data_IF_452749031687
#
_entry.id   IF_452749031687
#
_cell.length_a   1.000
_cell.length_b   1.000
_cell.length_c   1.000
_cell.angle_alpha   90.00
_cell.angle_beta   90.00
_cell.angle_gamma   90.00
#
_symmetry.space_group_name_H-M   'P 1'
#
loop_
_entity.id
_entity.type
_entity.pdbx_description
1 polymer ?
#
# COMPACT_ATOMS: atom_id res chain seq x y z
N UNK A 1 -20.65 -20.53 -1.03
CA UNK A 1 -20.28 -22.08 -1.89
C UNK A 1 -21.66 -22.74 -1.32
N UNK A 2 -22.23 -23.08 -2.60
CA UNK A 2 -23.21 -23.89 -2.46
C UNK A 2 -22.45 -25.28 -2.30
N UNK A 3 -22.70 -26.44 -1.64
CA UNK A 3 -22.33 -27.75 -2.12
C UNK A 3 -21.26 -27.94 -0.31
N UNK A 4 -21.21 -29.49 -0.21
CA UNK A 4 -20.22 -30.30 0.93
C UNK A 4 -19.46 -29.60 0.88
N UNK A 5 -17.89 -29.06 2.11
CA UNK A 5 -16.90 -28.78 1.66
C UNK A 5 -16.32 -28.78 3.47
N UNK A 6 -15.19 -29.41 3.33
CA UNK A 6 -14.23 -29.63 4.59
C UNK A 6 -13.66 -27.77 4.65
N UNK A 7 -13.21 -28.00 6.12
CA UNK A 7 -12.32 -27.10 6.06
C UNK A 7 -11.08 -27.34 7.09
N UNK A 8 -9.99 -27.40 7.13
CA UNK A 8 -8.78 -27.34 8.03
C UNK A 8 -8.34 -26.28 7.86
N UNK A 9 -7.71 -25.90 9.39
CA UNK A 9 -7.18 -24.53 9.60
C UNK A 9 -5.54 -24.75 10.67
N UNK A 10 -4.96 -24.05 10.03
CA UNK A 10 -3.52 -24.54 10.78
C UNK A 10 -3.23 -22.66 11.30
N UNK A 11 -2.65 -22.66 12.75
CA UNK A 11 -2.48 -21.45 13.28
C UNK A 11 -1.06 -21.56 13.45
N UNK A 12 -0.67 -20.16 12.79
CA UNK A 12 1.33 -20.18 13.10
C UNK A 12 1.39 -18.52 14.08
N UNK A 13 2.26 -18.73 15.04
CA UNK A 13 2.96 -17.70 15.89
C UNK A 13 3.43 -16.68 15.10
N UNK A 14 3.82 -15.60 15.86
CA UNK A 14 4.51 -14.68 15.07
C UNK A 14 6.35 -15.14 14.21
N UNK A 15 6.63 -16.19 15.24
CA UNK A 15 7.92 -16.89 14.75
C UNK A 15 7.73 -18.05 13.51
N UNK A 16 6.41 -18.09 12.80
CA UNK A 16 5.94 -18.84 12.13
C UNK A 16 6.06 -20.51 12.63
N UNK A 17 5.74 -20.76 14.09
CA UNK A 17 5.38 -22.21 14.50
C UNK A 17 4.03 -22.22 14.59
N UNK A 18 4.33 -23.85 14.60
CA UNK A 18 2.40 -24.06 14.16
C UNK A 18 1.92 -24.19 16.04
N UNK A 19 0.82 -23.89 16.13
CA UNK A 19 0.11 -23.51 17.38
C UNK A 19 -0.96 -24.26 17.13
N UNK A 20 -1.79 -25.11 18.49
CA UNK A 20 -3.60 -25.19 19.05
C UNK A 20 -4.10 -23.57 19.32
N UNK A 21 -3.18 -23.80 20.31
CA UNK A 21 -3.95 -22.72 21.15
C UNK A 21 -2.68 -21.12 21.17
N UNK A 22 -3.29 -19.95 21.34
CA UNK A 22 -3.27 -18.49 21.38
C UNK A 22 -2.35 -18.58 22.92
N UNK A 23 -0.69 -18.83 23.12
CA UNK A 23 -0.34 -18.80 24.55
C UNK A 23 0.00 -17.06 24.61
N UNK A 24 0.82 -16.40 23.94
CA UNK A 24 0.81 -14.97 24.10
C UNK A 24 0.39 -14.05 22.90
N UNK A 25 -0.10 -12.67 23.38
CA UNK A 25 -0.31 -11.59 23.30
C UNK A 25 0.48 -11.32 21.43
N UNK A 26 -0.12 -10.59 20.88
CA UNK A 26 0.20 -10.31 19.68
C UNK A 26 -0.62 -11.18 18.48
N UNK A 27 0.61 -11.02 17.48
CA UNK A 27 -0.01 -11.95 16.03
C UNK A 27 0.31 -13.16 15.93
N UNK A 28 -0.88 -13.73 15.23
CA UNK A 28 -1.08 -15.08 14.86
C UNK A 28 -1.81 -14.78 13.42
N UNK A 29 -1.04 -15.94 12.75
CA UNK A 29 -1.81 -16.52 11.27
C UNK A 29 -2.57 -17.63 10.95
N UNK A 30 -3.28 -17.55 10.39
CA UNK A 30 -4.69 -18.61 10.24
C UNK A 30 -4.40 -19.40 8.48
N UNK A 31 -3.93 -20.43 8.47
CA UNK A 31 -3.94 -20.78 7.10
C UNK A 31 -5.57 -21.39 6.81
N UNK A 32 -6.21 -21.33 6.25
CA UNK A 32 -7.90 -22.24 6.11
C UNK A 32 -7.77 -22.56 5.01
N UNK A 33 -7.53 -24.01 4.66
CA UNK A 33 -7.87 -24.50 3.49
C UNK A 33 -9.37 -25.09 3.63
N UNK A 34 -10.01 -24.94 2.79
CA UNK A 34 -11.26 -25.04 2.34
C UNK A 34 -11.46 -26.33 0.93
N UNK A 35 -11.66 -27.88 1.18
CA UNK A 35 -11.66 -28.35 0.13
C UNK A 35 -13.10 -28.16 -0.14
N UNK A 36 -13.44 -28.57 -1.43
CA UNK A 36 -14.80 -28.62 -1.84
C UNK A 36 -15.55 -29.89 -2.55
N UNK A 37 -16.15 -30.57 -2.18
CA UNK A 37 -17.08 -32.00 -2.73
C UNK A 37 -16.19 -32.37 -3.87
N UNK A 38 -15.84 -31.38 -5.07
CA UNK A 38 -15.14 -31.82 -6.72
C UNK A 38 -13.77 -32.13 -6.13
N UNK A 39 -13.25 -31.85 -4.56
CA UNK A 39 -11.64 -31.90 -4.29
C UNK A 39 -10.88 -30.59 -4.71
N UNK A 40 -11.75 -29.69 -5.48
CA UNK A 40 -10.43 -28.40 -5.48
C UNK A 40 -10.17 -27.81 -4.27
N UNK A 41 -9.32 -27.40 -4.17
CA UNK A 41 -9.13 -26.98 -2.61
C UNK A 41 -9.10 -25.49 -2.89
N UNK A 42 -9.35 -24.50 -1.95
CA UNK A 42 -9.04 -23.28 -1.28
C UNK A 42 -8.21 -22.63 0.18
N UNK A 43 -7.16 -22.17 -0.42
CA UNK A 43 -6.51 -21.66 0.73
C UNK A 43 -6.97 -19.90 0.70
N UNK A 44 -7.05 -19.58 1.96
CA UNK A 44 -7.28 -18.21 2.80
C UNK A 44 -6.56 -18.08 3.99
N UNK A 45 -6.00 -17.05 4.11
CA UNK A 45 -4.88 -16.29 4.82
C UNK A 45 -5.42 -15.33 5.70
N UNK A 46 -5.48 -15.59 6.78
CA UNK A 46 -6.14 -14.72 7.64
C UNK A 46 -5.11 -14.15 9.12
N UNK A 47 -4.68 -12.82 9.08
CA UNK A 47 -4.39 -12.63 10.21
C UNK A 47 -4.94 -12.56 11.55
N UNK A 48 -4.58 -12.96 12.89
CA UNK A 48 -5.45 -13.31 14.16
C UNK A 48 -4.53 -11.92 15.05
N UNK A 49 -4.91 -11.82 16.04
CA UNK A 49 -4.20 -10.40 16.95
C UNK A 49 -5.07 -11.01 18.20
N UNK A 50 -3.90 -11.41 18.98
CA UNK A 50 -4.59 -12.09 20.97
C UNK A 50 -4.14 -10.79 21.48
N UNK A 51 -5.29 -10.28 21.99
CA UNK A 51 -5.22 -8.96 23.42
C UNK A 51 -4.66 -9.22 24.27
N UNK A 52 -4.03 -8.48 25.37
CA UNK A 52 -3.80 -8.71 26.38
C UNK A 52 -4.98 -9.61 27.53
N UNK A 53 -5.89 -8.79 27.57
CA UNK A 53 -7.37 -8.88 28.05
C UNK A 53 -8.44 -8.94 26.96
N UNK A 54 -9.70 -9.36 27.27
CA UNK A 54 -10.74 -8.92 26.47
C UNK A 54 -11.00 -7.59 26.34
N UNK A 55 -11.04 -7.31 24.80
CA UNK A 55 -11.58 -6.07 24.26
C UNK A 55 -12.59 -6.04 23.83
N UNK A 56 -13.47 -4.79 24.54
CA UNK A 56 -14.82 -3.91 24.17
C UNK A 56 -14.09 -2.65 24.12
N UNK A 57 -14.46 -2.57 23.01
CA UNK A 57 -14.55 -0.86 22.35
C UNK A 57 -15.79 0.35 22.86
N UNK A 58 -16.82 -0.27 22.59
CA UNK A 58 -17.85 0.42 23.30
C UNK A 58 -17.83 0.58 24.27
N UNK A 59 -18.57 1.24 25.54
CA UNK A 59 -18.88 2.20 26.23
C UNK A 59 -18.00 2.08 27.68
N UNK A 60 -16.64 0.97 27.43
CA UNK A 60 -15.92 0.82 28.61
C UNK A 60 -14.72 1.18 28.73
N UNK A 61 -14.26 1.36 27.17
CA UNK A 61 -12.91 2.41 26.72
C UNK A 61 -13.09 2.94 25.61
N UNK A 62 -13.96 4.24 25.75
CA UNK A 62 -14.29 4.73 24.69
C UNK A 62 -12.76 6.08 23.92
N UNK A 63 -13.27 5.28 22.31
CA UNK A 63 -11.80 6.06 21.96
C UNK A 63 -12.03 7.61 21.98
N UNK A 64 -10.90 7.77 22.22
CA UNK A 64 -10.25 9.60 22.50
C UNK A 64 -9.55 10.13 21.47
N UNK A 65 -9.61 11.37 21.22
CA UNK A 65 -9.00 11.58 19.87
C UNK A 65 -10.27 12.84 18.88
N UNK A 66 -9.04 13.59 18.29
CA UNK A 66 -10.02 14.31 17.22
C UNK A 66 -9.65 13.70 15.90
N UNK A 67 -11.39 13.65 15.15
CA UNK A 67 -10.61 13.04 13.94
C UNK A 67 -11.43 14.31 13.15
N UNK A 68 -9.92 14.58 11.98
CA UNK A 68 -10.28 16.01 11.31
C UNK A 68 -10.88 15.58 9.74
N UNK A 69 -11.98 15.63 9.31
CA UNK A 69 -12.53 15.39 7.96
C UNK A 69 -11.95 16.20 6.61
N UNK A 70 -12.56 15.81 5.49
CA UNK A 70 -11.80 16.81 4.64
C UNK A 70 -13.01 18.16 4.07
N UNK A 71 -13.03 18.85 4.24
CA UNK A 71 -13.64 20.25 4.14
C UNK A 71 -14.87 20.04 3.31
N UNK A 72 -14.30 19.26 2.08
CA UNK A 72 -16.07 18.67 0.86
C UNK A 72 -17.11 18.30 1.50
N UNK A 73 -16.82 17.77 2.69
CA UNK A 73 -18.19 16.76 3.67
C UNK A 73 -19.15 18.36 3.85
N UNK A 74 -19.07 19.87 3.89
CA UNK A 74 -19.78 20.79 4.12
C UNK A 74 -19.97 20.86 5.54
N UNK A 75 -19.61 19.91 6.48
CA UNK A 75 -19.40 20.36 8.01
C UNK A 75 -18.57 21.17 8.33
N UNK A 76 -18.56 21.70 9.11
CA UNK A 76 -17.91 23.02 10.04
C UNK A 76 -17.35 22.39 10.79
N UNK A 77 -15.78 22.95 11.00
CA UNK A 77 -15.21 22.13 11.91
C UNK A 77 -15.01 22.37 13.29
N UNK A 78 -15.62 23.31 13.81
CA UNK A 78 -16.32 23.49 14.82
C UNK A 78 -17.44 22.27 15.48
N UNK A 79 -18.46 22.18 14.26
CA UNK A 79 -19.13 21.14 14.80
C UNK A 79 -18.61 19.67 14.90
N UNK A 80 -17.76 19.42 14.14
CA UNK A 80 -16.92 17.83 14.24
C UNK A 80 -16.14 18.31 15.53
N UNK A 81 -15.06 19.11 16.09
CA UNK A 81 -14.64 19.37 17.28
C UNK A 81 -15.89 19.05 18.45
N UNK A 82 -17.32 19.74 18.28
CA UNK A 82 -18.52 19.50 19.54
C UNK A 82 -18.95 18.01 19.33
N UNK A 83 -18.79 17.69 18.14
CA UNK A 83 -19.19 16.12 18.23
C UNK A 83 -18.30 15.08 18.60
N UNK A 84 -17.03 15.84 18.77
CA UNK A 84 -16.00 14.92 18.69
C UNK A 84 -16.17 13.42 19.31
N UNK A 85 -17.15 13.05 20.73
CA UNK A 85 -17.55 12.12 20.96
C UNK A 85 -18.35 11.11 20.36
N UNK A 86 -19.70 11.50 19.76
CA UNK A 86 -20.52 10.58 19.07
C UNK A 86 -19.30 10.47 17.57
N UNK A 87 -18.69 11.36 17.47
CA UNK A 87 -17.84 10.49 16.35
C UNK A 87 -16.88 9.45 16.69
N UNK A 88 -16.37 9.51 17.58
CA UNK A 88 -15.47 8.36 18.39
C UNK A 88 -16.27 6.87 18.80
N UNK A 89 -17.44 7.48 19.31
CA UNK A 89 -18.02 6.20 19.28
C UNK A 89 -18.60 5.83 17.91
N UNK A 90 -18.99 6.52 17.53
CA UNK A 90 -19.34 5.97 15.65
C UNK A 90 -17.95 4.98 15.01
N UNK A 91 -17.01 5.44 15.28
CA UNK A 91 -15.88 4.93 14.87
C UNK A 91 -15.45 3.34 15.63
N UNK A 92 -15.51 3.72 17.15
CA UNK A 92 -15.42 2.20 17.90
C UNK A 92 -16.51 1.29 17.72
N UNK A 93 -17.67 1.54 17.64
CA UNK A 93 -18.55 0.48 16.62
C UNK A 93 -18.45 0.44 15.55
N UNK A 94 -17.59 0.75 14.71
CA UNK A 94 -17.32 0.34 13.56
C UNK A 94 -16.86 -0.60 13.36
N UNK A 95 -15.63 -0.33 14.44
CA UNK A 95 -14.17 -1.23 14.50
C UNK A 95 -14.80 -2.99 14.92
N UNK A 96 -15.86 -2.57 16.34
CA UNK A 96 -16.46 -3.53 16.88
C UNK A 96 -17.07 -4.49 15.28
N UNK A 97 -18.00 -3.79 14.86
CA UNK A 97 -18.18 -4.27 13.52
C UNK A 97 -17.48 -5.39 12.59
N UNK A 98 -16.21 -4.18 12.20
CA UNK A 98 -15.01 -5.04 11.33
C UNK A 98 -14.68 -6.33 12.48
N UNK A 99 -14.26 -6.41 13.17
CA UNK A 99 -13.43 -7.15 13.78
C UNK A 99 -14.25 -9.00 13.72
N UNK A 100 -15.40 -8.51 13.51
CA UNK A 100 -16.55 -9.23 13.13
C UNK A 100 -16.29 -10.41 11.72
N UNK A 101 -16.27 -9.25 11.00
CA UNK A 101 -16.46 -9.38 9.14
C UNK A 101 -14.86 -9.54 8.42
N UNK A 102 -14.02 -8.84 9.09
CA UNK A 102 -13.01 -8.97 8.73
C UNK A 102 -11.50 -9.44 9.39
N UNK A 103 -10.06 -9.16 9.13
CA UNK A 103 -9.38 -8.94 10.09
C UNK A 103 -8.27 -7.48 9.69
N UNK A 104 -8.63 -6.66 9.33
CA UNK A 104 -8.54 -5.75 8.69
C UNK A 104 -7.83 -4.64 10.61
N UNK A 105 -8.25 -5.18 11.09
CA UNK A 105 -8.28 -4.62 12.55
C UNK A 105 -7.35 -5.45 13.29
N UNK A 106 -6.83 -6.51 13.10
CA UNK A 106 -6.29 -7.35 13.46
C UNK A 106 -4.48 -7.04 12.72
N UNK A 107 -4.73 -7.21 11.43
CA UNK A 107 -3.56 -6.12 10.47
C UNK A 107 -2.77 -5.25 11.42
N UNK A 108 -3.82 -4.27 11.50
CA UNK A 108 -3.66 -2.50 11.92
C UNK A 108 -2.67 -2.88 13.52
N UNK A 109 -3.45 -4.27 14.56
CA UNK A 109 -2.70 -4.48 15.66
C UNK A 109 -1.48 -4.69 15.63
N UNK A 110 -1.34 -6.33 14.77
CA UNK A 110 -0.12 -6.74 14.94
C UNK A 110 0.70 -5.90 14.15
N UNK A 111 1.05 -5.32 13.16
CA UNK A 111 1.44 -4.51 12.72
C UNK A 111 2.43 -3.38 13.72
N UNK A 112 1.21 -2.75 14.50
CA UNK A 112 1.62 -1.51 15.21
C UNK A 112 2.26 -2.24 17.05
N UNK A 113 1.79 -3.22 17.20
CA UNK A 113 2.87 -4.09 18.52
C UNK A 113 4.11 -4.57 17.85
N UNK A 114 4.42 -4.16 16.50
CA UNK A 114 5.65 -4.70 16.11
C UNK A 114 6.52 -3.54 15.86
N UNK A 115 6.16 -2.40 15.93
CA UNK A 115 6.75 -1.14 15.63
C UNK A 115 7.72 -0.69 16.99
N UNK A 116 8.97 -0.10 16.62
CA UNK A 116 9.84 0.36 17.47
C UNK A 116 9.23 1.44 18.24
N UNK A 117 9.11 2.10 19.47
CA UNK A 117 8.47 3.43 20.00
C UNK A 117 9.26 4.48 20.03
N UNK A 118 10.73 4.29 19.51
CA UNK A 118 11.14 5.57 19.17
C UNK A 118 11.04 5.91 17.25
N UNK A 119 10.52 5.17 16.74
CA UNK A 119 10.41 5.56 15.70
C UNK A 119 9.68 6.49 14.92
N UNK A 120 10.18 7.92 14.39
CA UNK A 120 9.81 9.53 14.71
C UNK A 120 8.60 9.41 13.49
N UNK A 121 8.58 8.53 12.23
CA UNK A 121 7.94 8.73 11.71
C UNK A 121 8.00 7.41 10.86
N UNK A 122 6.53 6.40 10.79
CA UNK A 122 6.11 5.60 9.81
C UNK A 122 5.90 5.97 8.29
N UNK A 123 6.87 5.05 7.90
CA UNK A 123 7.18 5.79 6.28
C UNK A 123 6.18 4.84 5.79
N UNK A 124 5.75 4.73 4.51
CA UNK A 124 4.76 3.90 3.93
C UNK A 124 4.67 2.63 4.35
N UNK A 125 6.48 2.12 3.53
CA UNK A 125 6.88 0.99 3.55
C UNK A 125 7.00 0.59 5.01
N UNK A 126 6.82 1.25 6.13
CA UNK A 126 6.65 0.53 7.14
C UNK A 126 5.52 0.40 8.00
N UNK A 127 4.52 0.66 7.17
CA UNK A 127 3.16 0.38 7.50
C UNK A 127 2.81 -1.22 8.31
N UNK A 128 1.67 -1.02 9.41
CA UNK A 128 1.17 -1.87 8.93
C UNK A 128 0.72 -3.39 8.47
N UNK A 129 0.08 -2.77 7.30
CA UNK A 129 -0.30 -3.43 6.17
C UNK A 129 1.08 -3.88 5.51
N UNK A 130 2.21 -3.11 5.25
CA UNK A 130 3.07 -3.71 4.75
C UNK A 130 4.40 -4.69 5.23
N UNK A 131 3.89 -4.53 6.86
CA UNK A 131 4.69 -5.49 8.08
C UNK A 131 3.83 -6.85 7.56
N UNK A 132 2.56 -6.77 8.18
CA UNK A 132 0.95 -8.11 7.79
C UNK A 132 1.79 -8.92 6.09
N UNK A 133 1.94 -7.99 5.01
CA UNK A 133 2.22 -8.47 3.75
C UNK A 133 3.88 -9.26 4.05
N UNK A 134 4.99 -8.45 4.45
CA UNK A 134 5.79 -9.15 4.46
C UNK A 134 5.82 -10.32 5.86
N UNK A 135 5.10 -10.58 6.64
CA UNK A 135 5.23 -11.60 7.13
C UNK A 135 4.77 -12.72 6.65
N UNK A 136 3.24 -12.26 5.70
CA UNK A 136 2.64 -13.60 5.33
C UNK A 136 3.37 -13.76 4.13
N UNK A 137 4.44 -12.85 3.38
CA UNK A 137 5.44 -13.72 1.82
C UNK A 137 6.52 -14.20 2.88
N UNK A 138 6.68 -14.40 4.04
CA UNK A 138 7.99 -14.99 4.72
C UNK A 138 7.32 -15.81 5.00
N UNK A 139 5.96 -16.77 5.60
CA UNK A 139 5.53 -17.81 5.99
C UNK A 139 5.15 -18.42 4.79
N UNK A 140 4.76 -18.15 3.47
CA UNK A 140 4.33 -18.47 2.50
C UNK A 140 5.69 -19.07 1.67
N UNK A 141 6.62 -18.80 1.67
CA UNK A 141 7.89 -19.31 1.49
C UNK A 141 8.20 -20.19 2.27
N UNK A 142 8.11 -20.30 3.17
CA UNK A 142 8.62 -21.64 4.32
C UNK A 142 7.59 -22.56 4.09
N UNK A 143 6.42 -22.31 4.24
CA UNK A 143 5.37 -23.24 3.19
C UNK A 143 5.30 -23.89 1.77
N UNK A 144 6.12 -23.40 1.26
CA UNK A 144 5.72 -23.49 -0.21
C UNK A 144 7.78 -24.55 -0.94
N UNK A 145 8.58 -24.05 0.10
CA UNK A 145 9.87 -24.27 -0.04
C UNK A 145 10.64 -23.01 -0.79
N UNK A 146 9.87 -22.41 -1.05
CA UNK A 146 10.46 -21.07 -2.18
C UNK A 146 11.70 -20.21 -0.94
N UNK A 147 11.83 -19.94 0.41
CA UNK A 147 12.66 -19.93 1.03
C UNK A 147 13.73 -20.53 0.74
N UNK A 148 13.95 -21.75 0.44
CA UNK A 148 15.37 -22.50 0.06
C UNK A 148 15.36 -22.03 -1.79
N UNK A 149 14.29 -22.45 -2.18
CA UNK A 149 14.38 -22.36 -3.61
C UNK A 149 15.16 -21.35 -4.23
N UNK A 150 14.65 -19.73 -3.41
CA UNK A 150 15.01 -18.85 -3.84
C UNK A 150 15.88 -17.57 -2.60
N UNK A 151 16.86 -18.79 -1.78
CA UNK A 151 17.67 -18.28 -0.54
C UNK A 151 18.37 -16.98 -0.71
N UNK A 152 18.98 -17.25 -2.32
CA UNK A 152 19.79 -15.76 -2.94
C UNK A 152 18.97 -14.66 -3.18
N UNK A 153 19.03 -13.32 -2.95
CA UNK A 153 18.13 -12.55 -2.93
C UNK A 153 18.80 -11.44 -4.92
N UNK A 154 17.65 -11.65 -5.65
CA UNK A 154 17.79 -10.82 -6.77
C UNK A 154 18.47 -9.73 -6.45
N UNK A 155 19.44 -9.24 -6.74
CA UNK A 155 20.79 -8.41 -6.27
C UNK A 155 19.69 -7.22 -7.66
N UNK A 156 20.11 -6.14 -6.69
CA UNK A 156 19.06 -4.90 -7.06
C UNK A 156 19.47 -4.74 -8.74
N UNK A 157 18.89 -4.14 -9.46
CA UNK A 157 18.98 -3.59 -10.77
C UNK A 157 20.32 -2.88 -10.68
N UNK A 158 21.49 -3.56 -11.87
CA UNK A 158 23.02 -2.92 -11.88
C UNK A 158 22.28 -1.99 -12.73
N UNK A 159 23.32 -0.68 -12.23
CA UNK A 159 23.22 0.83 -13.00
C UNK A 159 24.51 0.01 -14.45
N UNK A 160 23.58 0.11 -15.54
CA UNK A 160 24.54 0.43 -16.66
C UNK A 160 24.85 1.75 -17.36
N UNK A 161 26.19 1.25 -16.91
CA UNK A 161 27.18 2.83 -17.25
C UNK A 161 27.54 2.63 -18.67
N UNK A 162 27.32 3.61 -19.48
CA UNK A 162 27.75 4.09 -20.63
C UNK A 162 26.58 3.80 -22.17
N UNK A 163 25.38 3.23 -21.15
CA UNK A 163 24.09 3.54 -21.99
C UNK A 163 24.19 4.88 -22.53
N UNK A 164 24.06 5.61 -23.51
CA UNK A 164 24.46 6.84 -23.71
C UNK A 164 22.68 7.38 -23.87
N UNK A 165 22.05 7.07 -22.81
CA UNK A 165 20.82 7.44 -22.26
C UNK A 165 21.32 9.28 -21.99
N UNK A 166 20.93 10.04 -22.49
CA UNK A 166 20.98 11.35 -22.60
C UNK A 166 20.26 12.13 -20.77
N UNK A 167 21.02 12.81 -20.28
CA UNK A 167 20.24 12.76 -18.62
C UNK A 167 19.52 13.80 -18.85
N UNK A 168 18.53 13.98 -18.15
CA UNK A 168 17.48 15.02 -18.06
C UNK A 168 17.84 16.03 -17.44
N UNK A 169 18.34 17.35 -17.77
CA UNK A 169 18.58 18.50 -17.44
C UNK A 169 17.23 19.63 -17.72
N UNK A 170 17.23 20.36 -16.37
CA UNK A 170 16.16 21.80 -16.88
C UNK A 170 16.95 22.83 -17.66
N UNK A 171 15.99 23.51 -18.24
CA UNK A 171 16.57 24.79 -19.43
C UNK A 171 14.97 24.97 -19.85
N UNK A 172 15.50 25.83 -21.24
CA UNK A 172 13.95 26.62 -21.67
C UNK A 172 13.54 26.15 -23.04
N UNK A 173 12.31 26.38 -23.36
CA UNK A 173 11.55 25.94 -24.50
C UNK A 173 12.16 25.82 -25.91
N UNK A 174 12.73 27.11 -25.73
CA UNK A 174 14.09 27.24 -26.91
C UNK A 174 14.88 26.14 -27.12
N UNK A 175 15.13 25.67 -25.82
CA UNK A 175 16.76 24.73 -25.93
C UNK A 175 16.30 23.35 -26.07
N UNK A 176 14.88 23.14 -25.48
CA UNK A 176 13.89 21.56 -26.15
C UNK A 176 13.44 22.10 -27.54
N UNK A 177 13.40 22.80 -27.98
CA UNK A 177 13.65 23.22 -29.74
C UNK A 177 12.07 23.17 -29.67
N UNK A 178 10.93 23.93 -28.86
CA UNK A 178 9.67 24.25 -29.30
C UNK A 178 9.64 25.64 -29.63
N UNK A 179 8.48 26.15 -30.14
CA UNK A 179 7.82 27.10 -30.53
C UNK A 179 7.88 27.93 -29.10
N UNK A 180 8.34 29.04 -29.33
CA UNK A 180 8.18 30.34 -28.76
C UNK A 180 6.64 30.55 -27.93
N UNK A 181 6.44 30.84 -26.90
CA UNK A 181 5.33 30.95 -25.74
C UNK A 181 5.04 29.38 -25.66
N UNK A 182 4.91 28.62 -25.69
CA UNK A 182 4.78 26.94 -25.55
C UNK A 182 4.71 27.21 -24.46
N UNK A 183 5.51 27.30 -23.36
CA UNK A 183 5.07 27.58 -21.92
C UNK A 183 4.14 28.11 -21.49
N UNK A 184 4.03 29.52 -21.86
CA UNK A 184 2.87 29.93 -21.51
C UNK A 184 1.78 29.72 -21.92
N UNK A 185 1.35 28.79 -23.03
CA UNK A 185 -0.26 28.19 -23.48
C UNK A 185 0.31 27.06 -22.66
N UNK A 186 1.01 26.35 -22.37
CA UNK A 186 0.89 24.85 -21.64
C UNK A 186 0.22 25.58 -20.02
N UNK A 187 1.15 26.68 -19.49
CA UNK A 187 0.81 27.08 -18.27
C UNK A 187 -0.90 27.61 -18.34
N UNK A 188 -1.17 28.27 -19.38
CA UNK A 188 -2.61 28.97 -19.45
C UNK A 188 -3.48 27.52 -19.00
N UNK A 189 -3.53 26.25 -20.13
CA UNK A 189 -4.39 25.62 -20.43
C UNK A 189 -4.51 24.77 -18.88
N UNK A 190 -3.60 24.49 -17.48
CA UNK A 190 -3.41 23.65 -17.06
C UNK A 190 -3.78 24.23 -15.36
N UNK A 191 -4.02 25.84 -15.35
CA UNK A 191 -4.41 27.08 -14.84
C UNK A 191 -6.13 27.03 -15.25
N UNK A 192 -6.57 26.49 -16.35
CA UNK A 192 -7.90 26.75 -16.60
C UNK A 192 -7.97 25.08 -16.20
N UNK A 193 -7.70 24.22 -16.29
CA UNK A 193 -7.82 22.86 -15.38
C UNK A 193 -7.78 22.80 -14.37
N UNK A 194 -6.94 23.60 -13.27
CA UNK A 194 -6.85 23.60 -12.28
C UNK A 194 -7.93 24.15 -11.82
N UNK A 195 -8.29 25.54 -11.80
CA UNK A 195 -9.81 26.08 -11.69
C UNK A 195 -11.13 24.94 -11.85
N UNK A 196 -10.97 24.41 -12.72
CA UNK A 196 -12.31 23.15 -12.95
C UNK A 196 -12.49 21.66 -12.06
N UNK A 197 -11.00 21.96 -11.60
CA UNK A 197 -10.59 20.75 -10.78
C UNK A 197 -10.72 20.58 -9.33
N UNK A 198 -11.02 20.10 -8.84
CA UNK A 198 -11.08 19.49 -7.25
C UNK A 198 -9.91 19.16 -6.98
N UNK A 199 -9.10 17.91 -8.32
CA UNK A 199 -7.93 17.26 -8.06
C UNK A 199 -6.95 18.27 -8.47
N UNK A 200 -5.53 18.25 -7.24
CA UNK A 200 -4.47 18.62 -7.18
C UNK A 200 -3.37 17.88 -8.46
N UNK A 201 -2.55 18.71 -9.10
CA UNK A 201 -1.62 17.55 -9.88
C UNK A 201 -0.50 18.47 -10.18
N UNK A 202 0.61 17.39 -10.34
CA UNK A 202 2.05 18.03 -10.81
C UNK A 202 2.14 17.61 -12.37
N UNK A 203 3.01 18.64 -13.41
CA UNK A 203 3.15 18.29 -14.82
C UNK A 203 4.57 18.49 -14.60
N UNK A 204 5.07 17.59 -15.29
CA UNK A 204 6.70 17.79 -15.94
C UNK A 204 6.60 17.10 -16.98
N UNK A 205 7.14 18.37 -18.16
CA UNK A 205 6.95 17.83 -19.72
C UNK A 205 8.91 18.07 -20.24
N UNK A 206 9.48 16.77 -20.54
CA UNK A 206 10.63 17.12 -21.21
C UNK A 206 10.53 17.17 -22.73
N UNK A 207 12.03 17.55 -23.64
CA UNK A 207 11.61 17.27 -24.81
C UNK A 207 13.75 17.13 -25.58
N UNK A 208 14.11 16.56 -25.67
CA UNK A 208 15.41 16.46 -26.53
C UNK A 208 16.17 17.06 -24.92
N UNK A 209 15.80 16.01 -23.99
CA UNK A 209 16.83 16.16 -22.57
C UNK A 209 16.48 17.13 -22.04
N UNK A 210 15.52 18.18 -22.79
CA UNK A 210 15.56 19.26 -21.53
C UNK A 210 14.44 19.60 -20.93
N UNK A 211 13.62 19.46 -19.66
CA UNK A 211 13.06 19.43 -18.72
C UNK A 211 12.57 21.23 -18.86
N UNK A 212 11.55 21.54 -19.63
CA UNK A 212 11.40 22.99 -20.26
C UNK A 212 9.93 23.19 -19.30
N UNK A 213 9.45 22.69 -18.32
CA UNK A 213 8.12 22.69 -17.86
C UNK A 213 7.95 21.94 -16.57
N UNK A 214 8.06 22.31 -15.29
CA UNK A 214 7.67 21.50 -14.31
C UNK A 214 6.83 22.56 -13.23
N UNK A 215 6.06 21.91 -12.91
CA UNK A 215 5.03 22.84 -11.97
C UNK A 215 4.03 21.86 -11.22
N UNK A 216 3.60 22.45 -10.22
CA UNK A 216 2.31 21.95 -9.16
C UNK A 216 1.14 22.89 -9.75
N UNK A 217 -0.40 22.48 -9.57
CA UNK A 217 -1.41 22.93 -9.40
C UNK A 217 -2.53 22.49 -8.41
N UNK A 218 -3.17 23.17 -7.99
CA UNK A 218 -3.96 23.17 -7.22
C UNK A 218 -3.72 23.28 -5.59
N UNK A 219 -4.38 22.78 -4.96
CA UNK A 219 -4.42 22.41 -3.09
C UNK A 219 -4.47 21.30 -2.87
N UNK A 220 -3.78 20.96 -1.45
CA UNK A 220 -3.93 19.85 -0.90
C UNK A 220 -4.10 20.48 0.76
N UNK A 221 -4.75 19.88 1.42
CA UNK A 221 -5.09 19.94 2.80
C UNK A 221 -4.88 21.67 2.70
N UNK A 222 -5.44 22.76 2.31
CA UNK A 222 -5.20 23.74 2.27
C UNK A 222 -3.51 24.81 1.73
N UNK A 223 -3.07 23.60 1.64
CA UNK A 223 -1.51 24.02 0.73
C UNK A 223 -1.55 23.93 -0.55
N UNK A 224 -0.56 25.18 -0.87
CA UNK A 224 -0.74 24.69 -2.78
C UNK A 224 0.49 23.59 -2.54
N UNK A 225 0.01 22.89 -3.53
CA UNK A 225 1.19 21.58 -4.20
C UNK A 225 2.33 22.35 -5.34
N UNK A 226 3.44 21.20 -5.11
CA UNK A 226 4.81 22.01 -6.06
C UNK A 226 4.88 21.14 -6.86
N UNK A 227 5.71 20.86 -7.82
CA UNK A 227 6.58 20.08 -8.91
C UNK A 227 6.84 18.52 -7.75
N UNK A 228 7.44 18.98 -6.79
CA UNK A 228 7.93 17.76 -5.49
C UNK A 228 6.86 17.30 -4.31
N UNK A 229 5.36 17.22 -5.12
CA UNK A 229 4.63 17.00 -4.10
C UNK A 229 4.73 15.50 -4.70
N UNK A 230 4.36 14.50 -3.42
CA UNK A 230 4.36 12.97 -3.96
C UNK A 230 3.02 13.39 -4.00
N UNK A 231 2.46 12.27 -4.97
CA UNK A 231 1.15 11.45 -5.31
C UNK A 231 1.20 10.30 -5.40
N UNK A 232 -0.30 9.65 -4.95
CA UNK A 232 -0.95 8.47 -5.16
C UNK A 232 -0.39 8.20 -6.60
N UNK A 233 0.29 6.89 -7.07
CA UNK A 233 0.94 6.82 -9.12
C UNK A 233 -0.44 5.76 -9.11
N UNK A 234 -1.17 5.14 -8.30
CA UNK A 234 -1.76 4.10 -8.87
C UNK A 234 -1.54 3.34 -9.61
N UNK A 235 -2.68 3.50 -10.78
CA UNK A 235 -2.21 2.45 -12.16
C UNK A 235 -0.50 2.54 -12.80
N UNK A 236 0.32 3.53 -12.73
CA UNK A 236 1.07 3.78 -13.16
C UNK A 236 2.55 2.83 -12.66
N UNK A 237 1.57 2.64 -11.16
CA UNK A 237 2.56 1.10 -10.67
C UNK A 237 2.78 0.17 -11.54
N UNK A 238 2.05 -0.28 -12.41
CA UNK A 238 2.00 -1.78 -13.35
C UNK A 238 2.81 -1.31 -14.42
N UNK A 239 3.32 -0.23 -15.35
CA UNK A 239 4.11 0.12 -16.10
C UNK A 239 5.44 0.09 -15.63
N UNK A 240 5.74 0.43 -14.05
CA UNK A 240 6.84 -0.03 -13.12
C UNK A 240 7.21 -1.61 -12.67
N UNK A 241 6.09 -2.25 -12.74
CA UNK A 241 6.14 -3.43 -12.34
C UNK A 241 6.21 -4.40 -13.48
N UNK A 242 6.05 -3.58 -14.35
CA UNK A 242 6.39 -4.48 -16.02
C UNK A 242 7.75 -4.78 -16.28
N UNK A 243 8.33 -3.41 -16.30
CA UNK A 243 9.69 -2.80 -16.27
C UNK A 243 10.14 -4.02 -15.63
N UNK A 244 10.23 -3.81 -14.08
CA UNK A 244 10.81 -4.81 -13.42
C UNK A 244 10.85 -6.23 -13.79
N UNK A 245 9.00 -6.88 -14.14
CA UNK A 245 9.14 -8.19 -14.74
C UNK A 245 10.26 -8.18 -16.19
N UNK A 246 10.40 -7.27 -16.89
CA UNK A 246 11.39 -7.40 -18.38
C UNK A 246 12.42 -7.67 -17.51
N UNK A 247 13.16 -6.76 -16.26
CA UNK A 247 14.59 -7.38 -15.91
C UNK A 247 14.78 -8.47 -15.50
N UNK A 248 13.69 -8.77 -14.99
CA UNK A 248 13.75 -10.85 -14.73
C UNK A 248 13.70 -11.36 -16.03
N UNK A 249 13.40 -10.77 -16.77
CA UNK A 249 13.53 -12.00 -18.07
C UNK A 249 14.88 -11.51 -18.90
N UNK A 250 15.03 -10.51 -19.24
CA UNK A 250 16.99 -9.90 -19.49
C UNK A 250 17.72 -10.96 -19.01
N UNK A 251 17.33 -11.03 -17.43
CA UNK A 251 18.41 -11.32 -17.34
C UNK A 251 18.24 -12.97 -17.20
N UNK A 252 17.36 -13.87 -17.30
CA UNK A 252 17.36 -15.08 -17.84
C UNK A 252 16.64 -15.57 -16.00
N UNK A 253 16.05 -14.76 -15.53
CA UNK A 253 15.67 -15.47 -14.37
C UNK A 253 14.00 -16.04 -14.07
N UNK A 254 13.50 -15.67 -15.20
CA UNK A 254 11.83 -16.32 -15.79
C UNK A 254 11.71 -16.12 -17.36
N UNK A 255 10.79 -16.90 -17.77
CA UNK A 255 10.79 -15.99 -19.26
C UNK A 255 8.91 -15.94 -19.48
N UNK A 256 8.60 -15.28 -20.67
CA UNK A 256 7.39 -15.04 -20.29
C UNK A 256 6.21 -16.25 -20.27
N UNK A 257 6.56 -17.39 -21.05
CA UNK A 257 6.29 -18.41 -21.38
C UNK A 257 6.02 -19.18 -20.03
N UNK A 258 6.49 -19.06 -18.98
CA UNK A 258 6.90 -19.78 -17.40
C UNK A 258 5.51 -19.94 -16.95
N UNK A 259 5.05 -21.26 -16.84
CA UNK A 259 3.67 -21.58 -16.26
C UNK A 259 3.74 -20.18 -14.81
N UNK A 260 2.62 -19.99 -14.34
CA UNK A 260 2.78 -18.83 -13.23
C UNK A 260 2.90 -19.77 -12.18
N UNK A 261 2.42 -21.20 -11.73
CA UNK A 261 3.13 -21.79 -10.81
C UNK A 261 4.00 -22.34 -10.97
N UNK A 262 5.21 -21.94 -12.25
CA UNK A 262 6.74 -22.17 -11.46
C UNK A 262 7.15 -20.82 -10.82
N UNK A 263 6.90 -20.34 -10.61
CA UNK A 263 7.16 -18.97 -9.54
C UNK A 263 6.36 -19.05 -8.18
N UNK A 264 5.09 -19.07 -8.31
CA UNK A 264 3.63 -19.35 -7.72
C UNK A 264 3.52 -20.27 -7.40
N UNK A 265 3.94 -21.68 -6.42
CA UNK A 265 3.32 -22.51 -5.47
C UNK A 265 4.27 -22.29 -4.27
#
# INVERSE_FOLDING_TARGET
MLGDYKIDVTFYTKEYGVVEKPTDSGRYGAVVKITAEDGHEYVRFRTLYKTKHRMMLSFNNPLDGELMFPSAIGVEELIWHNQRQSVNDYVGFAIERDIQRSHDFAILLAGVSEMSPQQEAVSQLESAITKDRQWWLRLKRKLNGNAERFAELTAAPLSINGLNAPVLREGTEEEAGMKPRTVEKINGILEEWANDSDQPFNVCIARRSIVFFNQGYGFRNGQPITADTKHLVFAITKALSGCLLMMFIDRGIISLDDPVGKVGH
#
